data_IF_324313833924
#
_entry.id   IF_324313833924
#
_cell.length_a   1.000
_cell.length_b   1.000
_cell.length_c   1.000
_cell.angle_alpha   90.00
_cell.angle_beta   90.00
_cell.angle_gamma   90.00
#
_symmetry.space_group_name_H-M   'P 1'
#
loop_
_entity.id
_entity.type
_entity.pdbx_description
1 polymer ?
#
# COMPACT_ATOMS: atom_id res chain seq x y z
N UNK A 1 -5.53 7.81 7.70
CA UNK A 1 -5.01 6.69 7.94
C UNK A 1 -5.13 6.10 8.73
N UNK A 2 -4.30 6.26 9.96
CA UNK A 2 -4.30 5.55 11.27
C UNK A 2 -5.59 5.55 12.26
N UNK A 3 -6.38 6.66 12.06
CA UNK A 3 -7.86 6.87 12.86
C UNK A 3 -8.84 5.59 11.99
N UNK A 4 -8.93 5.58 10.75
CA UNK A 4 -9.58 4.69 9.64
C UNK A 4 -9.44 3.27 10.25
N UNK A 5 -8.23 2.90 10.47
CA UNK A 5 -7.83 1.72 10.36
C UNK A 5 -7.95 0.81 11.46
N UNK A 6 -7.48 2.01 12.86
CA UNK A 6 -8.31 1.38 14.23
C UNK A 6 -9.45 1.15 14.13
N UNK A 7 -10.76 2.48 13.67
CA UNK A 7 -11.61 2.33 13.68
C UNK A 7 -12.14 0.39 13.33
N UNK A 8 -11.73 0.40 11.67
CA UNK A 8 -12.04 -0.57 11.04
C UNK A 8 -11.52 -2.26 11.93
N UNK A 9 -10.84 -2.03 12.42
CA UNK A 9 -10.39 -3.51 13.76
C UNK A 9 -11.26 -3.47 14.80
N UNK A 10 -10.86 -2.27 15.42
CA UNK A 10 -12.55 -2.34 16.40
C UNK A 10 -13.57 -2.73 15.80
N UNK A 11 -14.56 -2.28 14.96
CA UNK A 11 -15.65 -3.06 14.09
C UNK A 11 -15.90 -4.12 13.70
N UNK A 12 -14.93 -4.55 13.16
CA UNK A 12 -15.31 -5.73 12.73
C UNK A 12 -13.86 -6.88 12.87
N UNK A 13 -13.19 -6.78 13.97
CA UNK A 13 -12.07 -7.83 14.07
C UNK A 13 -11.04 -8.23 12.99
N UNK A 14 -11.12 -7.60 11.83
CA UNK A 14 -10.73 -8.32 10.97
C UNK A 14 -9.19 -7.28 10.52
N UNK A 15 -8.21 -8.53 9.62
CA UNK A 15 -7.12 -8.25 9.26
C UNK A 15 -7.45 -6.77 8.32
N UNK A 16 -7.02 -5.57 8.30
CA UNK A 16 -6.69 -4.35 7.39
C UNK A 16 -5.33 -4.54 6.38
N UNK A 17 -5.74 -4.93 5.42
CA UNK A 17 -4.46 -4.61 4.20
C UNK A 17 -4.45 -3.09 3.40
N UNK A 18 -3.24 -2.45 3.34
CA UNK A 18 -2.90 -1.18 3.34
C UNK A 18 -2.36 -1.62 2.25
N UNK A 19 -2.46 -0.82 0.67
CA UNK A 19 -1.79 -0.71 -0.15
C UNK A 19 -2.14 0.89 -0.85
N UNK A 20 -0.70 0.99 -1.60
CA UNK A 20 -0.50 2.50 -2.11
C UNK A 20 -0.24 2.06 -3.64
N UNK A 21 -1.22 2.54 -4.71
CA UNK A 21 -0.36 2.37 -6.37
C UNK A 21 -0.64 3.97 -6.71
N UNK A 22 0.99 3.74 -7.45
CA UNK A 22 1.58 4.82 -8.32
C UNK A 22 1.13 4.85 -9.56
N UNK A 23 0.65 5.39 -10.02
CA UNK A 23 0.04 5.27 -11.63
C UNK A 23 1.34 5.84 -12.82
N UNK A 24 1.63 7.29 -12.03
CA UNK A 24 2.43 8.00 -12.76
C UNK A 24 4.15 7.41 -12.72
N UNK A 25 4.87 7.56 -13.45
CA UNK A 25 6.06 6.79 -13.36
C UNK A 25 7.11 7.55 -12.28
N UNK A 26 7.21 8.69 -12.13
CA UNK A 26 7.68 9.66 -11.03
C UNK A 26 7.11 9.78 -9.62
N UNK A 27 5.72 9.11 -9.49
CA UNK A 27 5.10 9.22 -8.48
C UNK A 27 5.40 8.36 -7.51
N UNK A 28 6.00 8.69 -6.10
CA UNK A 28 5.98 7.93 -5.32
C UNK A 28 7.87 7.18 -4.85
N UNK A 29 8.41 7.50 -5.33
CA UNK A 29 9.68 7.19 -5.60
C UNK A 29 10.44 7.39 -4.28
N UNK A 30 9.92 7.83 -3.58
CA UNK A 30 10.63 8.08 -1.89
C UNK A 30 9.74 7.69 -1.21
N UNK A 31 8.38 6.99 -1.44
CA UNK A 31 7.11 6.49 -0.36
C UNK A 31 7.88 5.33 -0.33
N UNK A 32 8.21 5.35 1.56
CA UNK A 32 8.99 4.03 2.52
C UNK A 32 8.01 2.47 2.99
N UNK A 33 6.60 3.09 1.94
CA UNK A 33 5.59 2.34 2.84
C UNK A 33 5.27 2.20 4.10
N UNK A 34 5.17 3.21 4.57
CA UNK A 34 5.00 3.41 5.53
C UNK A 34 4.32 4.88 6.09
N UNK A 35 3.51 5.00 6.84
CA UNK A 35 2.77 6.53 7.75
C UNK A 35 3.54 6.34 8.77
N UNK A 36 4.33 7.30 9.23
CA UNK A 36 5.36 7.11 10.63
C UNK A 36 4.12 8.69 11.62
N UNK A 37 3.57 8.55 12.22
CA UNK A 37 3.29 9.75 13.38
C UNK A 37 4.17 9.78 14.92
N UNK A 38 5.04 10.67 15.15
CA UNK A 38 5.95 10.91 16.33
C UNK A 38 5.02 12.02 17.18
N UNK A 39 4.79 11.74 18.16
CA UNK A 39 4.65 12.41 19.16
C UNK A 39 5.25 12.45 20.42
N UNK A 40 5.70 12.83 21.33
CA UNK A 40 6.34 12.86 22.58
C UNK A 40 6.09 11.70 23.27
N UNK A 41 6.51 10.16 23.57
CA UNK A 41 6.57 8.92 23.93
C UNK A 41 6.02 8.30 23.15
N UNK A 42 5.54 8.70 22.14
CA UNK A 42 4.03 7.87 21.34
C UNK A 42 4.65 7.54 20.29
N UNK A 43 4.69 6.42 19.67
CA UNK A 43 4.92 6.01 18.39
C UNK A 43 3.44 5.73 17.64
N UNK A 44 2.71 6.29 16.26
CA UNK A 44 2.07 5.58 15.44
C UNK A 44 2.38 5.29 14.08
N UNK A 45 2.30 3.89 14.00
CA UNK A 45 3.43 3.46 13.09
C UNK A 45 2.21 2.43 11.98
N UNK A 46 2.25 3.01 10.44
CA UNK A 46 0.71 1.94 10.21
C UNK A 46 2.13 1.69 8.63
N UNK A 47 2.30 0.54 8.25
CA UNK A 47 2.94 0.02 7.33
C UNK A 47 1.98 -0.26 6.26
N UNK A 48 2.43 -0.39 4.99
CA UNK A 48 1.18 -0.91 3.84
C UNK A 48 2.36 -1.01 2.48
N UNK A 49 1.70 -1.85 1.65
CA UNK A 49 2.68 -2.14 0.62
C UNK A 49 2.55 -1.06 -0.54
N UNK A 50 3.40 0.02 -1.04
CA UNK A 50 3.89 0.28 -2.44
C UNK A 50 4.27 -0.48 -3.66
N UNK A 51 3.25 -0.44 -4.43
CA UNK A 51 3.15 -0.63 -5.62
C UNK A 51 3.17 0.59 -6.80
N UNK A 52 4.70 0.41 -7.33
CA UNK A 52 4.44 1.46 -8.59
C UNK A 52 4.42 0.69 -10.16
N UNK A 53 3.43 1.07 -11.08
CA UNK A 53 3.02 1.10 -12.40
C UNK A 53 4.18 0.52 -13.27
N UNK A 54 5.17 1.83 -13.16
CA UNK A 54 6.70 1.45 -13.76
C UNK A 54 6.88 0.49 -13.61
N UNK A 55 7.25 -0.06 -12.37
CA UNK A 55 8.32 -0.73 -12.03
C UNK A 55 7.60 -2.28 -12.31
N UNK A 56 6.66 -2.38 -12.59
CA UNK A 56 5.93 -3.53 -12.89
C UNK A 56 5.76 -3.91 -14.74
N UNK A 57 6.60 -5.16 -14.76
CA UNK A 57 6.80 -5.45 -16.46
C UNK A 57 5.58 -5.97 -17.05
N UNK A 58 5.23 -4.66 -17.09
CA UNK A 58 3.00 -4.97 -17.56
C UNK A 58 3.18 -5.87 -18.67
N UNK A 59 4.33 -6.43 -19.64
CA UNK A 59 4.07 -7.13 -20.90
C UNK A 59 3.76 -8.57 -20.51
N UNK A 60 4.92 -8.74 -18.96
CA UNK A 60 4.63 -10.15 -18.41
C UNK A 60 3.60 -10.74 -17.67
N UNK A 61 3.05 -9.16 -17.35
CA UNK A 61 1.65 -9.59 -16.68
C UNK A 61 0.44 -9.89 -17.56
N UNK A 62 0.51 -9.29 -18.87
CA UNK A 62 -0.52 -9.12 -19.48
C UNK A 62 -0.51 -10.57 -20.34
N UNK A 63 0.67 -11.01 -20.65
CA UNK A 63 0.70 -11.90 -21.47
C UNK A 63 0.32 -13.63 -20.21
N UNK A 64 1.08 -13.10 -19.54
CA UNK A 64 0.23 -14.22 -18.15
C UNK A 64 -1.01 -14.15 -17.78
N UNK A 65 -1.90 -13.72 -18.16
CA UNK A 65 -2.99 -13.26 -18.27
C UNK A 65 -3.63 -13.44 -19.86
N UNK A 66 -3.07 -13.45 -20.89
CA UNK A 66 -3.23 -14.50 -22.17
C UNK A 66 -3.41 -15.84 -22.45
N UNK A 67 -2.75 -16.56 -21.15
CA UNK A 67 -2.55 -17.82 -21.33
C UNK A 67 -3.34 -18.79 -21.17
N UNK A 68 -4.67 -18.85 -20.74
CA UNK A 68 -6.13 -18.92 -20.66
C UNK A 68 -7.48 -18.19 -21.30
N UNK A 69 -7.46 -18.44 -22.76
CA UNK A 69 -8.15 -18.85 -23.18
C UNK A 69 -8.31 -19.37 -24.56
#
# INVERSE_FOLDING_TARGET
MAGYIGRAIEQHGVPVFSSVIYLRPDAGHRDPGQYLQTHPGHRVLVQYKVIRLSELEGQRILDAGHVTR
#
